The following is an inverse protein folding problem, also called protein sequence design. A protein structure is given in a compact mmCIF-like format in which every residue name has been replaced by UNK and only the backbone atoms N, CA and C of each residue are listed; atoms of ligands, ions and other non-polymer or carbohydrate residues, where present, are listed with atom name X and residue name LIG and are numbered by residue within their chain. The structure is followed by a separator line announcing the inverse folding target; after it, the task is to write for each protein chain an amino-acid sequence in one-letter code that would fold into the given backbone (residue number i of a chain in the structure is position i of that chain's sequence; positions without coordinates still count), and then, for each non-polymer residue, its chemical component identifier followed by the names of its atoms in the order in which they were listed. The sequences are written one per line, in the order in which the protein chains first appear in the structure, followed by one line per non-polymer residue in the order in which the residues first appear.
data_IF_315637876665
#
_entry.id   IF_315637876665
#
_cell.length_a   1.000
_cell.length_b   1.000
_cell.length_c   1.000
_cell.angle_alpha   90.00
_cell.angle_beta   90.00
_cell.angle_gamma   90.00
#
_symmetry.space_group_name_H-M   'P 1'
#
loop_
_entity.id
_entity.type
_entity.pdbx_description
1 polymer ?
#
# COMPACT_ATOMS: atom_id res chain seq x y z
N UNK A 1 5.12 12.32 -20.48
CA UNK A 1 5.76 13.73 -19.73
C UNK A 1 5.21 14.66 -20.22
N UNK A 2 4.59 14.95 -21.57
CA UNK A 2 4.37 15.87 -21.86
C UNK A 2 3.32 16.80 -21.54
N UNK A 3 2.33 16.01 -20.71
CA UNK A 3 0.90 16.62 -20.18
C UNK A 3 1.08 16.79 -18.49
N UNK A 4 2.80 16.63 -18.32
CA UNK A 4 3.04 16.71 -16.67
C UNK A 4 2.25 16.36 -15.24
N UNK A 5 1.57 15.13 -15.80
CA UNK A 5 0.52 14.26 -14.68
C UNK A 5 1.44 13.25 -14.30
N UNK A 6 1.36 12.61 -13.44
CA UNK A 6 1.78 11.42 -13.13
C UNK A 6 0.85 10.26 -13.07
N UNK A 7 0.77 9.08 -13.35
CA UNK A 7 0.76 7.69 -13.32
C UNK A 7 1.14 6.83 -12.39
N UNK A 8 0.17 6.42 -11.73
CA UNK A 8 1.00 5.67 -10.07
C UNK A 8 0.08 4.07 -11.09
N UNK A 9 1.15 3.46 -10.72
CA UNK A 9 0.58 1.48 -10.89
C UNK A 9 0.51 1.29 -9.43
N UNK A 10 -0.68 0.33 -10.12
CA UNK A 10 -0.54 -1.20 -9.26
C UNK A 10 -0.91 -2.40 -9.69
N UNK A 11 -0.36 -3.40 -9.26
CA UNK A 11 0.22 -4.48 -9.70
C UNK A 11 0.60 -5.54 -8.89
N UNK A 12 0.21 -7.14 -9.16
CA UNK A 12 0.23 -8.01 -8.72
C UNK A 12 1.78 -8.53 -8.80
N UNK A 13 2.53 -8.07 -9.23
CA UNK A 13 4.11 -8.47 -9.85
C UNK A 13 4.65 -8.52 -8.30
N UNK A 14 5.62 -9.88 -8.29
CA UNK A 14 6.75 -9.45 -7.31
C UNK A 14 7.20 -8.44 -7.33
N UNK A 15 8.07 -8.27 -6.12
CA UNK A 15 9.24 -6.83 -6.12
C UNK A 15 9.87 -6.97 -7.75
N UNK A 16 10.99 -7.53 -7.60
CA UNK A 16 11.89 -7.86 -8.51
C UNK A 16 10.95 -7.43 -10.01
N UNK A 17 10.01 -8.48 -10.34
CA UNK A 17 9.19 -7.93 -11.78
C UNK A 17 9.06 -6.83 -11.68
N UNK A 18 8.39 -6.00 -10.86
CA UNK A 18 7.85 -4.74 -10.76
C UNK A 18 8.80 -3.73 -10.97
N UNK A 19 9.57 -4.01 -10.07
CA UNK A 19 11.13 -2.84 -10.31
C UNK A 19 11.73 -2.84 -11.98
N UNK A 20 11.56 -4.13 -12.23
CA UNK A 20 12.29 -4.09 -13.83
C UNK A 20 11.42 -4.11 -14.59
N UNK A 21 9.97 -4.01 -14.50
CA UNK A 21 8.66 -2.95 -15.49
C UNK A 21 9.09 -1.09 -15.18
N UNK A 22 9.17 -1.03 -14.05
CA UNK A 22 9.43 0.09 -13.54
C UNK A 22 10.81 0.95 -14.74
N UNK A 23 11.61 0.24 -14.02
CA UNK A 23 13.23 0.28 -15.18
C UNK A 23 12.53 0.63 -16.57
N UNK A 24 12.09 -0.11 -17.48
CA UNK A 24 11.98 -0.21 -18.30
C UNK A 24 10.95 0.74 -19.46
N UNK A 25 9.97 1.20 -18.35
CA UNK A 25 8.97 2.77 -18.80
C UNK A 25 10.30 3.73 -18.46
N UNK A 26 11.46 3.53 -17.55
CA UNK A 26 12.04 4.22 -17.35
C UNK A 26 11.37 6.22 -17.13
N UNK A 27 10.41 6.44 -16.94
CA UNK A 27 9.73 7.84 -16.76
C UNK A 27 9.42 8.32 -15.50
N UNK A 28 10.34 9.33 -14.77
CA UNK A 28 9.82 9.50 -13.20
C UNK A 28 8.24 9.90 -13.14
N UNK A 29 7.54 10.12 -14.51
CA UNK A 29 5.86 10.13 -13.95
C UNK A 29 5.37 8.99 -13.81
N UNK A 30 6.29 8.14 -13.96
CA UNK A 30 5.30 6.81 -14.01
C UNK A 30 6.19 6.31 -12.40
N UNK A 31 5.09 6.17 -11.59
CA UNK A 31 5.20 5.80 -10.24
C UNK A 31 4.34 4.93 -9.54
N UNK A 32 4.38 4.41 -7.89
CA UNK A 32 3.84 3.09 -7.21
C UNK A 32 2.64 3.45 -6.40
N UNK A 33 1.34 3.19 -6.82
CA UNK A 33 0.46 2.83 -5.73
C UNK A 33 0.91 1.70 -5.22
N UNK A 34 0.89 1.92 -3.68
CA UNK A 34 1.07 0.54 -2.93
C UNK A 34 -0.07 -0.06 -2.08
N UNK A 35 -1.00 -1.01 -2.64
CA UNK A 35 -1.84 -1.41 -1.76
C UNK A 35 -1.42 -2.74 -0.55
N UNK A 36 -1.50 -2.17 0.70
CA UNK A 36 -0.93 -2.94 1.95
C UNK A 36 -2.02 -4.47 1.49
N UNK A 37 -3.12 -4.67 1.45
CA UNK A 37 -3.93 -5.45 1.44
C UNK A 37 -3.61 -6.86 0.35
N UNK A 38 -3.06 -6.05 -0.80
CA UNK A 38 -3.34 -7.08 -1.98
C UNK A 38 -1.73 -7.47 -1.70
N UNK A 39 -0.81 -6.93 -1.45
CA UNK A 39 0.47 -7.49 -1.06
C UNK A 39 0.63 -8.30 -0.11
N UNK A 40 -0.38 -8.35 0.91
CA UNK A 40 -0.60 -9.36 2.22
C UNK A 40 -1.51 -10.15 1.60
N UNK A 41 -2.23 -10.24 0.44
CA UNK A 41 -2.84 -11.45 0.18
C UNK A 41 -2.36 -12.19 -1.10
N UNK A 42 -1.16 -11.37 -1.47
CA UNK A 42 -0.59 -12.45 -2.37
C UNK A 42 1.06 -13.06 -1.52
N UNK A 43 1.16 -12.57 -0.29
CA UNK A 43 1.80 -13.42 0.44
C UNK A 43 3.46 -12.42 0.06
N UNK A 44 3.39 -11.32 -0.26
CA UNK A 44 4.83 -10.43 -0.43
C UNK A 44 5.08 -10.07 0.81
N UNK A 45 6.47 -9.79 1.05
CA UNK A 45 6.88 -9.71 2.52
C UNK A 45 6.95 -7.97 2.04
N UNK A 46 6.70 -6.97 2.79
CA UNK A 46 6.89 -5.43 2.79
C UNK A 46 8.40 -5.11 3.00
N UNK A 47 9.27 -5.49 3.82
CA UNK A 47 10.77 -5.21 3.72
C UNK A 47 10.76 -5.32 2.51
N UNK A 48 11.31 -6.46 1.56
CA UNK A 48 11.55 -6.92 0.08
C UNK A 48 10.83 -6.25 -0.54
N UNK A 49 9.39 -5.46 -0.71
CA UNK A 49 8.95 -4.82 -1.38
C UNK A 49 9.43 -3.47 -1.28
N UNK A 50 9.35 -2.96 0.00
CA UNK A 50 10.22 -1.56 0.30
C UNK A 50 11.38 -1.28 -0.18
N UNK A 51 12.45 -2.34 0.03
CA UNK A 51 13.74 -2.29 -0.08
C UNK A 51 14.00 -1.82 -2.02
N UNK A 52 12.82 -2.77 -2.77
CA UNK A 52 13.27 -2.76 -4.24
C UNK A 52 12.34 -1.46 -4.57
N UNK A 53 11.42 -0.97 -4.28
CA UNK A 53 10.73 0.00 -4.91
C UNK A 53 10.12 1.34 -3.96
N UNK A 54 10.57 1.07 -2.73
CA UNK A 54 9.49 2.05 -1.69
C UNK A 54 9.77 3.76 -1.88
N UNK A 55 10.80 3.92 -2.36
CA UNK A 55 11.59 5.49 -2.97
C UNK A 55 10.44 5.97 -4.11
N UNK A 56 9.87 5.01 -5.02
CA UNK A 56 8.88 5.30 -6.05
C UNK A 56 7.60 5.15 -5.50
N UNK A 57 7.11 4.99 -4.61
CA UNK A 57 5.90 5.00 -3.55
C UNK A 57 5.22 6.55 -3.89
N UNK A 58 4.20 6.56 -4.18
CA UNK A 58 3.41 8.02 -4.21
C UNK A 58 2.38 8.30 -3.56
N UNK A 59 1.61 6.88 -3.48
CA UNK A 59 0.43 6.77 -2.72
C UNK A 59 -0.06 5.36 -2.43
N UNK A 60 -0.60 5.08 -0.94
CA UNK A 60 -0.71 4.29 -0.43
C UNK A 60 -1.90 3.63 0.21
N UNK A 61 -2.66 2.45 -0.48
CA UNK A 61 -4.15 2.02 0.07
C UNK A 61 -3.46 1.00 1.16
N UNK A 62 -4.58 2.08 2.53
CA UNK A 62 -4.79 1.56 3.69
C UNK A 62 -6.15 0.26 2.98
N UNK A 63 -5.63 -0.97 3.66
CA UNK A 63 -6.58 -2.30 3.09
C UNK A 63 -5.78 -3.50 3.66
N UNK A 64 -6.64 -4.48 4.44
CA UNK A 64 -6.16 -5.57 4.94
C UNK A 64 -7.44 -6.58 4.03
N UNK A 65 -6.11 -7.55 3.96
CA UNK A 65 -6.70 -8.90 2.83
C UNK A 65 -6.28 -10.28 3.76
N UNK A 66 -6.70 -11.10 3.66
CA UNK A 66 -6.26 -12.86 4.31
C UNK A 66 -5.26 -13.32 3.37
N UNK A 67 -4.72 -14.06 3.25
CA UNK A 67 -3.87 -14.65 2.47
C UNK A 67 -4.50 -15.30 1.41
N UNK A 68 -4.03 -15.01 0.17
CA UNK A 68 -5.09 -15.87 -0.98
C UNK A 68 -6.54 -15.71 -0.78
N UNK A 69 -7.24 -14.11 -0.17
CA UNK A 69 -8.68 -14.10 0.01
C UNK A 69 -8.81 -12.64 -0.36
N UNK A 70 -10.07 -12.64 0.37
CA UNK A 70 -10.89 -11.23 -0.18
C UNK A 70 -10.09 -10.12 1.47
N UNK A 71 -11.04 -9.10 1.35
CA UNK A 71 -10.56 -8.25 2.22
C UNK A 71 -11.27 -8.22 3.74
N UNK A 72 -10.66 -8.03 4.70
CA UNK A 72 -11.20 -8.05 6.08
C UNK A 72 -11.29 -6.28 6.89
N UNK A 73 -11.47 -6.57 8.22
CA UNK A 73 -11.79 -5.81 8.94
C UNK A 73 -9.69 -5.43 8.87
N UNK A 74 -9.39 -3.88 9.12
CA UNK A 74 -7.98 -3.75 9.27
C UNK A 74 -7.54 -4.45 10.72
N UNK A 75 -6.23 -5.32 10.64
CA UNK A 75 -5.70 -5.84 11.84
C UNK A 75 -6.17 -7.57 11.86
N UNK A 76 -7.34 -7.53 10.92
CA UNK A 76 -7.79 -9.07 11.25
C UNK A 76 -7.33 -9.93 9.81
N UNK A 77 -6.46 -9.55 8.80
CA UNK A 77 -5.90 -9.80 8.09
C UNK A 77 -4.78 -10.69 8.23
N UNK A 78 -3.82 -10.73 6.67
CA UNK A 78 -2.34 -11.09 7.05
C UNK A 78 -1.38 -10.00 6.98
N UNK A 79 -2.11 -8.61 6.67
CA UNK A 79 -1.31 -7.52 6.72
C UNK A 79 0.00 -7.28 7.87
N UNK A 80 1.11 -6.70 7.96
CA UNK A 80 1.80 -6.60 9.05
C UNK A 80 1.75 -5.12 9.59
N UNK A 81 0.97 -4.46 9.77
CA UNK A 81 0.59 -2.68 9.75
C UNK A 81 1.88 -2.54 10.41
N UNK A 82 2.32 -2.84 11.58
CA UNK A 82 3.66 -2.53 12.76
C UNK A 82 4.73 -2.69 11.45
N UNK A 83 5.20 -3.31 10.92
CA UNK A 83 6.12 -3.95 10.42
C UNK A 83 6.95 -2.79 9.00
N UNK A 84 5.51 -2.88 8.21
CA UNK A 84 5.24 -2.02 7.37
C UNK A 84 5.98 -0.58 7.53
N UNK A 85 4.63 -0.04 8.55
CA UNK A 85 4.94 1.80 8.87
C UNK A 85 6.33 2.23 9.41
N UNK A 86 6.69 1.17 10.39
CA UNK A 86 7.97 0.76 11.01
C UNK A 86 9.36 1.18 9.69
N UNK A 87 8.89 0.35 9.08
CA UNK A 87 9.77 0.13 7.51
C UNK A 87 9.41 1.70 6.63
N UNK A 88 8.27 2.11 6.54
CA UNK A 88 8.45 3.38 5.78
C UNK A 88 8.73 4.40 6.23
N UNK A 89 8.74 4.76 7.53
CA UNK A 89 9.60 5.72 8.50
C UNK A 89 11.23 5.93 7.72
N UNK A 90 11.76 5.03 7.09
CA UNK A 90 13.14 5.19 6.38
C UNK A 90 13.22 5.60 5.39
N UNK A 91 12.12 5.54 4.58
CA UNK A 91 11.76 6.25 2.89
C UNK A 91 11.46 7.74 3.00
N UNK A 92 11.41 8.34 3.95
CA UNK A 92 10.48 9.77 4.03
C UNK A 92 9.22 10.02 3.27
N UNK A 93 8.18 9.23 3.04
CA UNK A 93 6.94 9.00 2.49
C UNK A 93 5.97 10.56 2.69
N UNK A 94 5.70 11.21 1.59
CA UNK A 94 4.88 11.96 1.84
C UNK A 94 3.84 12.23 1.28
N UNK A 95 3.35 11.31 0.69
CA UNK A 95 2.40 11.48 0.00
C UNK A 95 0.91 10.82 0.78
N UNK A 96 -0.27 10.41 -0.03
CA UNK A 96 -1.31 10.46 1.18
C UNK A 96 -1.45 8.98 1.25
N UNK A 97 -2.02 8.50 2.62
CA UNK A 97 -2.57 7.62 2.67
C UNK A 97 -4.37 7.82 2.55
N UNK A 98 -4.98 6.31 1.27
CA UNK A 98 -6.11 6.37 0.81
C UNK A 98 -7.21 5.53 1.03
N UNK A 99 -8.15 5.56 2.42
CA UNK A 99 -8.50 4.54 3.17
C UNK A 99 -9.26 3.92 1.55
N UNK A 100 -9.21 2.37 1.47
CA UNK A 100 -9.93 1.62 1.01
C UNK A 100 -10.03 0.09 2.05
N UNK A 101 -10.56 0.16 3.25
CA UNK A 101 -10.82 -0.62 3.93
C UNK A 101 -12.29 -1.36 3.85
N UNK A 102 -12.55 -2.63 4.88
CA UNK A 102 -13.29 -3.27 4.70
C UNK A 102 -14.66 -2.68 4.80
N UNK A 103 -16.17 -2.53 4.28
CA UNK A 103 -17.05 -2.14 4.45
C UNK A 103 -18.24 -3.18 4.85
N UNK A 104 -19.45 -2.87 5.20
CA UNK A 104 -20.28 -3.48 5.03
C UNK A 104 -21.61 -2.51 4.86
N UNK A 105 -22.94 -2.90 5.90
CA UNK A 105 -24.38 -2.47 5.94
C UNK A 105 -24.40 -1.28 6.35
N UNK A 106 -23.53 -1.28 7.32
CA UNK A 106 -23.30 -0.02 8.37
C UNK A 106 -22.54 0.55 8.31
N UNK A 107 -21.20 0.65 6.82
CA UNK A 107 -20.73 1.74 6.02
C UNK A 107 -19.90 2.47 7.15
N UNK A 108 -20.67 3.90 7.63
CA UNK A 108 -19.61 5.08 8.36
C UNK A 108 -19.27 4.51 9.44
N UNK A 109 -20.19 3.68 10.33
CA UNK A 109 -19.51 3.26 11.98
C UNK A 109 -18.51 2.18 11.50
N UNK A 110 -18.52 1.20 10.46
CA UNK A 110 -17.36 0.56 10.34
C UNK A 110 -15.75 1.12 9.90
N UNK A 111 -16.26 2.01 8.96
CA UNK A 111 -15.21 3.33 8.52
C UNK A 111 -14.36 3.94 9.60
N UNK A 112 -14.99 4.62 10.56
CA UNK A 112 -14.65 5.36 11.69
C UNK A 112 -14.19 4.61 12.47
N UNK A 113 -14.19 3.04 12.77
CA UNK A 113 -13.58 2.50 13.61
C UNK A 113 -12.54 1.86 13.08
N UNK A 114 -12.34 1.22 11.67
CA UNK A 114 -10.73 1.25 10.96
C UNK A 114 -10.15 2.58 11.13
N UNK A 115 -10.81 3.47 10.52
CA UNK A 115 -9.86 5.13 11.06
C UNK A 115 -9.21 5.07 11.73
N UNK A 116 -9.43 5.33 13.01
CA UNK A 116 -9.27 5.30 14.66
C UNK A 116 -7.86 4.12 14.41
N UNK A 117 -7.96 2.85 14.52
CA UNK A 117 -7.62 2.42 14.29
C UNK A 117 -6.01 2.29 13.62
N UNK A 118 -6.13 2.42 12.55
CA UNK A 118 -5.13 2.66 11.49
C UNK A 118 -4.20 4.26 12.28
N UNK A 119 -4.84 4.75 12.82
CA UNK A 119 -4.26 6.37 12.89
C UNK A 119 -2.98 6.27 14.00
N UNK A 120 -3.06 4.87 14.71
CA UNK A 120 -2.29 4.93 15.57
C UNK A 120 -1.03 4.48 15.46
N UNK A 121 -0.95 4.24 14.13
CA UNK A 121 0.43 3.68 13.08
C UNK A 121 0.89 5.02 12.27
N UNK A 122 0.15 5.78 11.55
CA UNK A 122 -0.16 6.77 10.64
C UNK A 122 0.91 8.48 11.59
N UNK A 123 0.16 8.37 12.98
CA UNK A 123 0.80 9.21 13.36
C UNK A 123 1.83 9.08 14.72
N UNK A 124 2.41 7.88 14.51
CA UNK A 124 3.60 7.71 14.96
C UNK A 124 5.07 7.54 14.22
#
# INVERSE_FOLDING_TARGET
EKENFNLSLETDLAPQPFVELLDRLNSKNITVNYDIGNSAALGFDSDEELEAYGDRITDIHIKDRVLNGGPVILGEGNADFEKFFKRLKGFNYQGPFIMQAYRDDEGVEIFKKQLNWILCYVND
#
